data_IF_328678108437
#
_entry.id   IF_328678108437
#
_cell.length_a   1.000
_cell.length_b   1.000
_cell.length_c   1.000
_cell.angle_alpha   90.00
_cell.angle_beta   90.00
_cell.angle_gamma   90.00
#
_symmetry.space_group_name_H-M   'P 1'
#
loop_
_entity.id
_entity.type
_entity.pdbx_description
1 polymer ?
#
# COMPACT_ATOMS: atom_id res chain seq x y z
N UNK A 1 9.25 -3.43 -0.44
CA UNK A 1 9.14 -2.24 0.37
C UNK A 1 9.72 -2.62 1.69
N UNK A 2 9.34 -3.49 2.42
CA UNK A 2 8.95 -3.67 4.01
C UNK A 2 8.16 -2.71 4.45
N UNK A 3 7.13 -2.46 3.91
CA UNK A 3 5.68 -1.66 4.42
C UNK A 3 4.44 -2.76 4.52
N UNK A 4 3.57 -3.29 5.16
CA UNK A 4 2.41 -4.30 5.09
C UNK A 4 1.36 -2.82 4.55
N UNK A 5 1.02 -1.38 5.06
CA UNK A 5 0.61 -0.57 4.35
C UNK A 5 1.03 0.49 4.07
N UNK A 6 0.80 1.06 2.78
CA UNK A 6 1.22 2.65 2.63
C UNK A 6 0.20 3.57 2.31
N UNK A 7 0.26 4.57 2.50
CA UNK A 7 -0.98 5.79 2.22
C UNK A 7 -0.22 6.99 2.09
N UNK A 8 -0.90 7.35 0.41
CA UNK A 8 -0.20 8.63 0.04
C UNK A 8 -1.25 9.63 -0.95
N UNK A 9 -0.92 11.17 -0.96
CA UNK A 9 -1.52 12.02 -1.19
C UNK A 9 -1.57 13.31 -0.46
N UNK A 10 -2.52 14.04 -1.24
CA UNK A 10 -2.07 15.41 -0.66
C UNK A 10 -3.10 16.09 0.52
N UNK A 11 -3.69 15.50 1.17
CA UNK A 11 -4.18 15.56 1.95
C UNK A 11 -3.49 14.39 3.38
N UNK A 12 -2.26 13.71 2.95
CA UNK A 12 -2.62 12.48 4.14
C UNK A 12 -1.59 13.04 4.72
N UNK A 13 -1.55 12.81 6.40
CA UNK A 13 -0.44 13.60 7.19
C UNK A 13 -0.59 12.14 8.21
N UNK A 14 0.76 11.86 9.01
CA UNK A 14 1.17 10.83 9.72
C UNK A 14 -0.06 10.33 10.41
N UNK A 15 -1.43 10.67 10.45
CA UNK A 15 -2.75 10.18 11.57
C UNK A 15 -3.57 9.94 10.90
N UNK A 16 -3.54 10.30 8.92
CA UNK A 16 -4.87 10.31 8.33
C UNK A 16 -4.79 9.02 8.10
N UNK A 17 -6.87 8.59 8.77
CA UNK A 17 -6.94 7.45 8.55
C UNK A 17 -6.15 6.00 8.93
N UNK A 18 -5.31 6.39 10.37
CA UNK A 18 -4.46 5.55 10.43
C UNK A 18 -5.17 4.20 10.87
N UNK A 19 -6.43 3.90 11.72
CA UNK A 19 -7.31 3.08 11.92
C UNK A 19 -7.57 2.49 10.69
N UNK A 20 -8.08 2.93 9.50
CA UNK A 20 -8.43 2.30 8.62
C UNK A 20 -7.54 1.55 8.08
N UNK A 21 -6.18 2.48 7.36
CA UNK A 21 -5.00 1.88 6.61
C UNK A 21 -4.80 0.45 7.45
N UNK A 22 -4.49 0.54 8.78
CA UNK A 22 -4.51 -0.80 9.85
C UNK A 22 -5.14 -1.77 9.63
N UNK A 23 -6.69 -1.33 9.59
CA UNK A 23 -8.00 -2.76 9.20
C UNK A 23 -7.41 -3.37 8.09
N UNK A 24 -6.90 -2.48 6.89
CA UNK A 24 -7.03 -3.13 5.57
C UNK A 24 -5.72 -3.68 5.59
N UNK A 25 -4.20 -3.78 6.07
CA UNK A 25 -2.95 -4.27 6.48
C UNK A 25 -3.77 -5.47 7.02
N UNK A 26 -4.78 -5.40 8.06
CA UNK A 26 -4.99 -6.78 8.79
C UNK A 26 -6.06 -7.31 7.87
N UNK A 27 -7.08 -7.19 7.41
CA UNK A 27 -8.51 -7.89 6.82
C UNK A 27 -7.91 -7.88 5.12
N UNK A 28 -7.45 -8.56 4.71
CA UNK A 28 -7.46 -8.27 2.97
C UNK A 28 -8.89 -8.45 2.54
N UNK A 29 -9.84 -8.19 2.95
CA UNK A 29 -11.55 -8.76 2.57
C UNK A 29 -11.72 -7.63 2.73
N UNK A 30 -11.41 -6.71 3.47
CA UNK A 30 -11.48 -4.99 3.35
C UNK A 30 -12.18 -4.22 2.45
N UNK A 31 -12.96 -3.96 1.92
CA UNK A 31 -13.33 -3.32 0.37
C UNK A 31 -13.38 -1.71 1.11
N UNK A 32 -13.48 -1.35 2.20
CA UNK A 32 -13.43 -0.01 2.58
C UNK A 32 -12.72 1.12 1.94
N UNK A 33 -13.16 2.13 1.39
CA UNK A 33 -12.35 2.76 0.26
C UNK A 33 -11.63 4.00 1.45
N UNK A 34 -10.39 4.44 0.91
CA UNK A 34 -9.86 5.77 1.41
C UNK A 34 -9.91 6.98 0.69
N UNK A 35 -11.02 7.89 0.38
CA UNK A 35 -11.15 8.82 -0.26
C UNK A 35 -10.23 9.82 0.10
N UNK A 36 -9.14 10.25 -1.09
CA UNK A 36 -7.85 11.49 -0.67
C UNK A 36 -6.74 11.08 -0.89
N UNK A 37 -6.73 9.74 -0.58
CA UNK A 37 -5.62 9.19 -0.61
C UNK A 37 -5.24 7.71 -1.74
N UNK A 38 -3.96 7.67 -1.94
CA UNK A 38 -3.81 6.11 -2.87
C UNK A 38 -2.97 5.47 -1.49
N UNK A 39 -3.95 4.37 -1.78
CA UNK A 39 -3.45 3.29 -0.89
C UNK A 39 -3.12 2.03 -1.45
N UNK A 40 -1.72 1.90 -1.15
CA UNK A 40 -1.43 0.10 -1.14
C UNK A 40 -1.22 -0.63 0.37
N UNK A 41 -1.17 -1.89 -0.45
CA UNK A 41 -1.34 -2.72 1.00
C UNK A 41 -0.77 -4.10 0.73
N UNK A 42 0.62 -4.06 0.63
CA UNK A 42 1.19 -5.73 0.81
C UNK A 42 0.31 -7.09 0.42
N UNK A 43 0.01 -7.64 -0.48
CA UNK A 43 -0.85 -8.46 -0.41
C UNK A 43 0.31 -9.38 -0.66
N UNK A 44 0.51 -10.66 0.02
CA UNK A 44 1.37 -11.68 0.42
C UNK A 44 1.02 -12.40 -1.01
N UNK A 45 1.79 -11.62 -1.71
CA UNK A 45 1.87 -12.35 -3.29
C UNK A 45 3.58 -12.74 -3.33
N UNK A 46 4.10 -13.56 -3.67
CA UNK A 46 5.11 -14.22 -3.90
C UNK A 46 6.09 -13.09 -4.43
N UNK A 47 7.10 -12.30 -3.75
CA UNK A 47 7.97 -11.28 -3.97
C UNK A 47 8.94 -11.79 -4.82
N UNK A 48 8.51 -11.93 -6.27
CA UNK A 48 9.25 -11.67 -7.81
C UNK A 48 9.61 -10.46 -7.50
N UNK A 49 10.93 -9.85 -7.00
CA UNK A 49 11.02 -8.54 -7.52
C UNK A 49 10.74 -8.09 -8.82
N UNK A 50 10.47 -6.63 -8.88
CA UNK A 50 9.90 -6.59 -9.93
C UNK A 50 11.80 -6.31 -10.98
N UNK A 51 11.27 -6.86 -12.06
CA UNK A 51 12.71 -7.13 -12.99
C UNK A 51 13.19 -5.77 -13.49
N UNK A 52 14.57 -5.25 -12.97
CA UNK A 52 15.36 -4.54 -13.13
C UNK A 52 15.38 -3.98 -15.15
N UNK A 53 14.61 -3.52 -15.50
CA UNK A 53 15.17 -2.96 -17.32
C UNK A 53 16.42 -2.89 -17.11
N UNK A 54 17.75 -3.77 -16.46
CA UNK A 54 19.08 -3.73 -17.38
C UNK A 54 19.23 -4.42 -18.43
N UNK A 55 18.31 -3.97 -19.44
CA UNK A 55 18.82 -4.40 -20.98
C UNK A 55 18.84 -3.51 -21.95
N UNK A 56 20.11 -2.69 -21.77
CA UNK A 56 20.51 -1.47 -23.25
C UNK A 56 22.44 -2.68 -23.92
N UNK A 57 22.01 -3.01 -25.02
CA UNK A 57 22.89 -3.47 -25.35
C UNK A 57 24.42 -3.00 -25.38
#
# INVERSE_FOLDING_TARGET
MGFSGIASGPLVRSSFKAGLLLRKTLNPENTETMPGAYVYVAHVENDTPAPLKGGMN
#
